data_IF_129634148600
#
_entry.id   IF_129634148600
#
_cell.length_a   1.000
_cell.length_b   1.000
_cell.length_c   1.000
_cell.angle_alpha   90.00
_cell.angle_beta   90.00
_cell.angle_gamma   90.00
#
_symmetry.space_group_name_H-M   'P 1'
#
loop_
_entity.id
_entity.type
_entity.pdbx_description
1 polymer ?
#
# COMPACT_ATOMS: atom_id res chain seq x y z
N UNK A 1 11.53 26.08 8.83
CA UNK A 1 11.20 25.31 9.82
C UNK A 1 12.34 24.76 10.33
N UNK A 2 12.15 25.60 11.73
CA UNK A 2 13.32 25.25 13.34
C UNK A 2 12.87 23.92 13.66
N UNK A 3 13.60 22.85 13.99
CA UNK A 3 14.02 21.82 14.68
C UNK A 3 14.43 22.54 15.73
N UNK A 4 13.14 22.67 16.65
CA UNK A 4 13.38 22.50 18.04
C UNK A 4 14.11 21.05 18.37
N UNK A 5 15.41 21.71 19.25
CA UNK A 5 16.22 20.65 20.09
C UNK A 5 15.61 19.90 21.14
N UNK A 6 14.56 18.94 20.77
CA UNK A 6 13.91 18.52 21.86
C UNK A 6 14.55 17.22 22.42
N UNK A 7 15.99 16.66 22.18
CA UNK A 7 16.37 15.86 22.64
C UNK A 7 15.91 14.55 22.05
N UNK A 8 14.75 14.27 21.14
CA UNK A 8 13.87 13.40 20.76
C UNK A 8 14.72 12.97 19.54
N UNK A 9 14.53 11.50 18.96
CA UNK A 9 15.23 10.95 17.78
C UNK A 9 13.92 11.68 17.03
N UNK A 10 14.17 11.80 15.70
CA UNK A 10 13.58 11.34 13.79
C UNK A 10 13.60 10.44 13.89
N UNK A 11 12.57 9.79 13.48
CA UNK A 11 12.40 8.83 12.42
C UNK A 11 13.08 9.36 11.14
N UNK A 12 14.59 8.93 10.98
CA UNK A 12 15.25 9.55 9.74
C UNK A 12 15.01 8.84 8.55
N UNK A 13 15.41 9.09 7.22
CA UNK A 13 14.50 8.71 6.35
C UNK A 13 15.11 7.14 5.50
N UNK A 14 16.57 6.51 5.77
CA UNK A 14 16.57 5.42 6.12
C UNK A 14 16.36 4.99 7.10
N UNK A 15 15.83 5.30 8.12
CA UNK A 15 15.00 4.18 9.31
C UNK A 15 13.87 4.06 8.64
N UNK A 16 13.19 5.14 8.23
CA UNK A 16 12.03 4.58 7.71
C UNK A 16 11.63 4.23 6.50
N UNK A 17 12.55 3.93 5.48
CA UNK A 17 12.46 3.28 4.16
C UNK A 17 12.72 1.82 4.48
N UNK A 18 13.39 1.28 5.83
CA UNK A 18 13.91 0.03 6.23
C UNK A 18 12.78 -0.20 7.03
N UNK A 19 11.95 0.40 7.61
CA UNK A 19 10.59 0.26 8.00
C UNK A 19 9.52 -0.11 7.37
N UNK A 20 9.56 0.86 6.21
CA UNK A 20 8.37 1.02 5.11
C UNK A 20 8.61 -0.56 4.62
N UNK A 21 9.98 -0.87 3.92
CA UNK A 21 9.62 -2.20 3.09
C UNK A 21 9.14 -3.39 4.48
N UNK A 22 9.70 -3.31 5.72
CA UNK A 22 8.80 -4.32 6.52
C UNK A 22 7.81 -4.36 6.44
N UNK A 23 7.14 -3.10 6.49
CA UNK A 23 5.38 -3.04 6.87
C UNK A 23 4.63 -3.33 5.45
N UNK A 24 5.75 -2.82 4.54
CA UNK A 24 4.67 -2.46 2.73
C UNK A 24 4.04 -4.21 2.44
N UNK A 25 4.40 -4.78 2.80
CA UNK A 25 3.44 -5.91 2.57
C UNK A 25 2.18 -6.93 4.05
N UNK A 26 1.97 -5.97 4.71
CA UNK A 26 1.56 -6.10 5.80
C UNK A 26 0.17 -5.07 5.93
N UNK A 27 -0.79 -5.64 6.43
CA UNK A 27 -2.32 -4.93 7.11
C UNK A 27 -1.94 -4.01 7.91
N UNK A 28 -2.45 -2.38 7.97
CA UNK A 28 -2.18 -1.46 8.62
C UNK A 28 -1.96 -1.94 10.49
N UNK A 29 -2.69 -2.39 11.18
CA UNK A 29 -2.69 -3.05 12.32
C UNK A 29 -1.38 -4.41 12.72
N UNK A 30 -1.24 -4.23 11.63
CA UNK A 30 0.13 -5.01 12.21
C UNK A 30 1.03 -4.24 11.74
N UNK A 31 1.46 -3.36 10.83
CA UNK A 31 2.18 -2.39 10.17
C UNK A 31 2.62 -1.62 11.34
N UNK A 32 1.45 -1.27 12.26
CA UNK A 32 1.45 0.19 13.58
C UNK A 32 2.16 -0.65 14.69
N UNK A 33 1.89 -2.15 15.03
CA UNK A 33 2.19 -2.69 15.99
C UNK A 33 3.89 -3.06 15.69
N UNK A 34 4.55 -3.39 14.40
CA UNK A 34 5.53 -3.31 14.74
C UNK A 34 6.55 -1.80 14.58
N UNK A 35 6.30 -0.89 14.11
CA UNK A 35 6.29 0.85 13.99
C UNK A 35 6.54 0.55 15.62
N UNK A 36 5.04 0.45 16.37
CA UNK A 36 5.27 0.91 17.85
C UNK A 36 6.88 0.33 18.52
N UNK A 37 6.43 -1.06 18.71
CA UNK A 37 7.88 -1.83 18.66
C UNK A 37 8.65 -1.00 18.37
N UNK A 38 9.19 -1.13 17.44
CA UNK A 38 10.68 -0.38 16.98
C UNK A 38 10.86 0.61 17.59
N UNK A 39 9.77 1.57 17.81
CA UNK A 39 10.07 2.96 18.60
C UNK A 39 10.20 2.96 20.07
N UNK A 40 9.44 1.78 20.75
CA UNK A 40 9.60 1.81 22.14
C UNK A 40 10.78 1.95 22.68
N UNK A 41 10.85 2.57 23.71
CA UNK A 41 12.27 2.94 24.58
C UNK A 41 13.34 3.59 23.97
N UNK A 42 12.89 3.71 22.63
CA UNK A 42 14.30 4.75 21.73
C UNK A 42 14.00 6.02 21.95
N UNK A 43 13.24 6.88 22.85
CA UNK A 43 13.26 8.04 23.08
C UNK A 43 12.52 8.84 21.45
N UNK A 44 11.57 8.17 20.64
CA UNK A 44 11.21 8.91 18.97
C UNK A 44 10.49 10.15 19.79
N UNK A 45 10.93 11.13 18.73
CA UNK A 45 9.39 12.60 19.01
C UNK A 45 8.29 11.98 18.43
N UNK A 46 7.23 12.04 19.17
CA UNK A 46 5.94 11.38 19.00
C UNK A 46 5.27 11.94 17.45
N UNK A 47 5.73 12.82 16.93
CA UNK A 47 5.18 13.46 15.73
C UNK A 47 5.83 13.54 14.89
N UNK A 48 7.32 12.58 14.39
CA UNK A 48 7.83 11.91 13.90
C UNK A 48 7.23 10.45 13.41
N UNK A 49 6.93 10.27 14.53
CA UNK A 49 6.38 8.47 14.40
C UNK A 49 4.85 8.92 13.96
N UNK A 50 4.10 9.62 14.42
CA UNK A 50 2.44 9.99 13.80
C UNK A 50 2.83 9.93 12.31
N UNK A 51 3.48 10.85 12.19
CA UNK A 51 3.76 11.09 10.79
C UNK A 51 4.05 9.91 9.62
N UNK A 52 5.13 8.99 10.00
CA UNK A 52 5.37 8.03 9.41
C UNK A 52 4.25 6.66 9.51
N UNK A 53 3.54 6.74 10.70
CA UNK A 53 2.17 5.64 10.63
C UNK A 53 1.66 6.15 9.42
N UNK A 54 1.22 7.53 9.42
CA UNK A 54 0.12 7.92 8.05
C UNK A 54 0.81 7.99 7.11
N UNK A 55 1.81 7.87 6.56
CA UNK A 55 2.55 7.92 4.99
C UNK A 55 2.16 6.11 4.84
N UNK A 56 2.06 5.52 6.07
CA UNK A 56 2.12 4.11 5.96
C UNK A 56 0.78 3.56 5.37
N UNK A 57 -0.02 4.01 5.96
CA UNK A 57 -1.62 4.16 6.09
C UNK A 57 -2.12 4.33 4.86
N UNK A 58 -1.55 5.38 4.47
CA UNK A 58 -1.69 6.20 3.22
C UNK A 58 -1.56 5.15 1.77
N UNK A 59 -0.32 4.06 1.91
CA UNK A 59 0.37 3.63 1.01
C UNK A 59 -0.21 2.22 1.42
N UNK A 60 -0.79 1.45 2.18
CA UNK A 60 -1.41 0.60 2.43
C UNK A 60 -2.76 0.56 1.82
N UNK A 61 -3.79 2.14 1.47
CA UNK A 61 -4.70 2.44 1.46
C UNK A 61 -4.80 2.11 -0.01
N UNK A 62 -3.63 2.95 -0.89
CA UNK A 62 -3.44 3.16 -2.58
C UNK A 62 -3.22 1.24 -3.15
N UNK A 63 -2.55 1.01 -2.19
CA UNK A 63 -2.52 -0.50 -2.83
C UNK A 63 -3.34 -1.37 -2.99
N UNK A 64 -4.63 -1.49 -1.99
CA UNK A 64 -5.64 -1.71 -2.03
C UNK A 64 -7.14 -1.21 -2.87
N UNK A 65 -6.39 0.07 -3.03
CA UNK A 65 -7.32 0.42 -4.16
C UNK A 65 -6.48 0.48 -5.51
N UNK A 66 -5.70 0.18 -5.40
CA UNK A 66 -4.43 -0.64 -6.76
C UNK A 66 -5.18 -2.17 -7.31
N UNK A 67 -5.12 -3.03 -5.98
CA UNK A 67 -5.40 -4.14 -6.29
C UNK A 67 -7.33 -4.02 -6.87
N UNK A 68 -8.26 -3.63 -6.24
CA UNK A 68 -9.72 -3.16 -6.45
C UNK A 68 -9.63 -2.95 -8.17
N UNK A 69 -9.17 -1.91 -8.50
CA UNK A 69 -8.67 -1.73 -9.95
C UNK A 69 -8.19 -2.38 -11.02
N UNK A 70 -7.39 -3.75 -10.41
CA UNK A 70 -6.97 -4.38 -11.12
C UNK A 70 -8.01 -5.66 -11.57
N UNK A 71 -9.06 -5.76 -9.87
CA UNK A 71 -9.96 -6.94 -10.17
C UNK A 71 -11.02 -6.90 -11.28
N UNK A 72 -11.37 -5.21 -10.97
CA UNK A 72 -12.42 -4.11 -11.74
C UNK A 72 -12.03 -4.32 -13.30
N UNK A 73 -10.52 -3.66 -14.13
CA UNK A 73 -10.20 -3.94 -15.10
C UNK A 73 -10.19 -5.05 -15.72
N UNK A 74 -10.08 -6.31 -15.02
CA UNK A 74 -10.06 -7.86 -15.52
C UNK A 74 -11.54 -8.48 -15.62
N UNK A 75 -12.27 -7.81 -15.22
CA UNK A 75 -13.91 -7.81 -15.21
C UNK A 75 -13.75 -7.16 -16.67
N UNK A 76 -13.56 -5.81 -16.98
CA UNK A 76 -14.22 -5.36 -17.94
C UNK A 76 -13.34 -6.19 -19.09
N UNK A 77 -12.15 -6.48 -19.13
CA UNK A 77 -11.75 -6.83 -20.41
C UNK A 77 -12.19 -7.95 -20.45
N UNK A 78 -12.70 -9.09 -19.69
CA UNK A 78 -13.68 -10.50 -19.68
C UNK A 78 -15.24 -9.93 -20.38
N UNK A 79 -15.33 -9.29 -19.92
CA UNK A 79 -16.86 -8.70 -20.39
C UNK A 79 -16.45 -8.43 -22.34
N UNK A 80 -15.69 -7.56 -22.43
CA UNK A 80 -15.19 -7.13 -23.83
C UNK A 80 -14.66 -8.40 -24.50
N UNK A 81 -14.00 -9.31 -24.28
CA UNK A 81 -13.77 -10.45 -24.81
C UNK A 81 -14.87 -11.87 -25.19
N UNK A 82 -15.36 -11.68 -23.96
CA UNK A 82 -16.69 -12.54 -24.11
C UNK A 82 -17.93 -11.68 -25.43
N UNK A 83 -18.11 -10.78 -25.17
CA UNK A 83 -19.10 -9.85 -25.98
C UNK A 83 -18.29 -10.19 -27.30
N UNK A 84 -17.00 -10.27 -28.00
CA UNK A 84 -15.90 -10.18 -28.88
C UNK A 84 -16.71 -11.58 -29.41
N UNK A 85 -16.24 -12.48 -28.68
CA UNK A 85 -16.22 -14.24 -29.25
C UNK A 85 -18.04 -14.34 -29.21
N UNK A 86 -18.76 -13.86 -28.53
CA UNK A 86 -20.43 -14.19 -29.05
C UNK A 86 -20.46 -13.58 -30.16
N UNK A 87 -20.05 -12.29 -30.51
CA UNK A 87 -20.45 -11.96 -31.92
C UNK A 87 -19.71 -12.34 -33.29
N UNK A 88 -18.89 -12.91 -32.94
CA UNK A 88 -17.98 -13.53 -33.99
C UNK A 88 -18.75 -14.71 -34.94
N UNK A 89 -18.81 -14.54 -36.25
CA UNK A 89 -19.96 -15.13 -36.61
C UNK A 89 -19.09 -16.99 -36.54
N UNK A 90 -20.31 -17.74 -36.37
CA UNK A 90 -20.05 -19.22 -36.32
C UNK A 90 -19.61 -20.06 -37.65
N UNK A 91 -18.85 -19.57 -38.23
CA UNK A 91 -18.49 -20.41 -39.50
C UNK A 91 -17.34 -21.71 -38.64
N UNK A 92 -18.32 -22.57 -38.30
CA UNK A 92 -18.11 -23.98 -38.16
C UNK A 92 -19.19 -24.55 -39.44
N UNK A 93 -18.79 -24.37 -40.67
CA UNK A 93 -19.57 -25.45 -41.76
C UNK A 93 -18.77 -26.10 -41.26
N UNK A 94 -19.85 -27.75 -41.23
CA UNK A 94 -19.45 -28.79 -41.67
C UNK A 94 -19.05 -28.81 -43.27
N UNK A 95 -18.02 -29.63 -43.63
CA UNK A 95 -17.86 -29.95 -44.66
C UNK A 95 -16.69 -31.26 -44.70
#
# INVERSE_FOLDING_TARGET
>A
MDQQASGQKILDPIERAKLGLKVFTLPYPQAETLIDEYVCGKNYDQSSVDYFKDQVATQIHIREKGADLLVTGGEIVKLVAGSIMKNLPKNVDRS
#
